data_IF_459409378864
#
_entry.id   IF_459409378864
#
_cell.length_a   1.000
_cell.length_b   1.000
_cell.length_c   1.000
_cell.angle_alpha   90.00
_cell.angle_beta   90.00
_cell.angle_gamma   90.00
#
_symmetry.space_group_name_H-M   'P 1'
#
loop_
_entity.id
_entity.type
_entity.pdbx_description
1 polymer ?
#
# COMPACT_ATOMS: atom_id res chain seq x y z
N UNK A 1 -9.74 -6.12 -9.68
CA UNK A 1 -9.23 -6.65 -8.37
C UNK A 1 -7.99 -7.33 -8.27
N UNK A 2 -6.57 -6.47 -8.04
CA UNK A 2 -5.40 -6.71 -7.83
C UNK A 2 -5.33 -7.84 -6.82
N UNK A 3 -4.90 -9.38 -7.19
CA UNK A 3 -4.36 -9.95 -6.00
C UNK A 3 -3.27 -9.58 -5.43
N UNK A 4 -3.04 -9.32 -3.71
CA UNK A 4 -2.11 -8.99 -3.03
C UNK A 4 -0.64 -9.96 -3.73
N UNK A 5 -1.18 -10.72 -4.47
CA UNK A 5 0.15 -11.78 -4.51
C UNK A 5 1.03 -11.48 -5.94
N UNK A 6 0.03 -11.37 -6.79
CA UNK A 6 0.62 -10.85 -8.05
C UNK A 6 1.08 -9.45 -8.13
N UNK A 7 0.88 -8.32 -7.50
CA UNK A 7 1.71 -7.32 -6.89
C UNK A 7 2.72 -7.27 -6.07
N UNK A 8 3.27 -8.47 -5.32
CA UNK A 8 4.27 -8.65 -4.29
C UNK A 8 4.98 -9.50 -4.90
N UNK A 9 5.07 -10.25 -5.93
CA UNK A 9 5.71 -10.86 -7.14
C UNK A 9 5.68 -10.16 -7.89
N UNK A 10 5.01 -8.96 -8.79
CA UNK A 10 5.88 -8.23 -10.01
C UNK A 10 7.15 -7.06 -8.70
N UNK A 11 6.43 -6.37 -8.12
CA UNK A 11 7.60 -5.70 -6.88
C UNK A 11 8.93 -6.42 -6.17
N UNK A 12 8.77 -7.80 -6.28
CA UNK A 12 9.98 -8.36 -6.17
C UNK A 12 10.95 -8.50 -7.01
N UNK A 13 10.48 -8.75 -8.25
CA UNK A 13 11.12 -8.93 -9.68
C UNK A 13 11.33 -7.01 -9.72
N UNK A 14 11.36 -6.14 -9.31
CA UNK A 14 11.35 -4.51 -9.84
C UNK A 14 12.32 -4.79 -8.76
N UNK A 15 12.08 -5.22 -7.79
CA UNK A 15 13.58 -5.10 -6.29
C UNK A 15 15.09 -5.76 -6.59
N UNK A 16 14.99 -6.44 -7.84
CA UNK A 16 16.61 -7.05 -8.20
C UNK A 16 16.68 -5.94 -9.78
N UNK A 17 15.86 -5.30 -9.46
CA UNK A 17 16.65 -4.19 -10.75
C UNK A 17 17.54 -3.18 -10.46
N UNK A 18 18.68 -2.58 -11.04
CA UNK A 18 19.52 -1.28 -10.84
C UNK A 18 18.51 -0.38 -10.12
N UNK A 19 17.64 -0.03 -10.79
CA UNK A 19 16.18 1.14 -10.17
C UNK A 19 16.03 0.96 -8.76
N UNK A 20 16.26 -0.26 -8.02
CA UNK A 20 15.40 -0.50 -6.86
C UNK A 20 15.53 0.61 -5.97
N UNK A 21 16.67 1.33 -5.83
CA UNK A 21 16.77 2.77 -5.24
C UNK A 21 16.03 3.70 -5.38
N UNK A 22 15.36 3.95 -6.74
CA UNK A 22 14.74 4.91 -7.45
C UNK A 22 13.38 4.07 -7.02
N UNK A 23 13.02 3.61 -7.37
CA UNK A 23 12.19 3.00 -7.22
C UNK A 23 11.12 3.14 -5.89
N UNK A 24 11.91 2.81 -4.82
CA UNK A 24 12.05 2.78 -3.54
C UNK A 24 11.45 4.22 -2.76
N UNK A 25 12.29 5.16 -3.73
CA UNK A 25 12.09 6.88 -3.48
C UNK A 25 10.85 7.19 -4.36
N UNK A 26 10.20 6.72 -4.83
CA UNK A 26 9.12 7.03 -5.79
C UNK A 26 8.18 6.22 -5.13
N UNK A 27 8.08 5.14 -5.05
CA UNK A 27 6.81 3.92 -3.87
C UNK A 27 6.58 4.61 -2.65
N UNK A 28 7.73 5.08 -2.20
CA UNK A 28 7.66 4.80 -0.52
C UNK A 28 7.95 6.09 0.08
N UNK A 29 7.98 6.44 1.21
CA UNK A 29 8.96 7.98 2.01
C UNK A 29 10.41 7.66 2.31
N UNK A 30 11.24 6.82 1.83
CA UNK A 30 12.80 7.22 1.69
C UNK A 30 13.02 8.30 1.82
N UNK A 31 13.70 9.01 2.36
CA UNK A 31 14.25 10.18 1.89
C UNK A 31 16.43 9.69 2.47
N UNK A 32 16.68 9.29 1.49
CA UNK A 32 18.01 8.49 1.45
C UNK A 32 19.36 9.93 1.00
N UNK A 33 20.31 9.61 1.85
CA UNK A 33 21.45 10.49 1.00
C UNK A 33 21.96 10.40 -0.49
N UNK A 34 21.37 11.48 -1.28
CA UNK A 34 21.90 11.97 -2.20
C UNK A 34 23.40 11.86 -2.75
N UNK A 35 23.98 11.11 -3.73
CA UNK A 35 25.12 11.26 -4.29
C UNK A 35 25.34 12.44 -5.95
N UNK A 36 26.15 12.69 -5.37
CA UNK A 36 26.65 13.82 -6.13
C UNK A 36 27.29 13.16 -7.77
N UNK A 37 27.64 11.79 -7.66
CA UNK A 37 28.34 10.92 -8.77
C UNK A 37 27.43 11.02 -9.92
N UNK A 38 27.86 11.31 -10.79
CA UNK A 38 27.11 11.48 -12.92
C UNK A 38 27.33 10.67 -13.03
N UNK A 39 28.22 10.04 -12.85
CA UNK A 39 28.53 8.62 -14.13
C UNK A 39 27.46 7.91 -14.45
N UNK A 40 26.78 7.19 -13.30
CA UNK A 40 25.47 6.44 -13.18
C UNK A 40 24.20 7.22 -13.19
N UNK A 41 23.75 6.79 -14.45
CA UNK A 41 22.35 7.20 -15.07
C UNK A 41 21.00 7.37 -13.89
N UNK A 42 21.01 5.83 -13.60
CA UNK A 42 20.35 5.30 -12.45
C UNK A 42 20.45 6.12 -11.14
N UNK A 43 21.84 6.49 -10.69
CA UNK A 43 22.07 7.37 -9.33
C UNK A 43 21.54 8.84 -9.27
N UNK A 44 21.98 9.11 -10.72
CA UNK A 44 21.40 10.61 -11.11
C UNK A 44 19.46 10.79 -10.83
N UNK A 45 18.88 9.96 -11.38
CA UNK A 45 17.36 9.33 -11.44
C UNK A 45 17.22 9.48 -9.60
N UNK A 46 17.93 8.58 -9.23
CA UNK A 46 17.53 8.46 -7.33
C UNK A 46 17.77 9.98 -6.49
N UNK A 47 19.29 10.25 -7.27
CA UNK A 47 19.37 11.89 -6.08
C UNK A 47 18.73 13.41 -6.78
N UNK A 48 18.09 12.88 -8.05
CA UNK A 48 17.03 14.38 -8.16
C UNK A 48 15.95 13.93 -7.98
N UNK A 49 15.36 12.71 -8.18
CA UNK A 49 14.32 12.91 -6.93
C UNK A 49 14.15 12.79 -5.53
N UNK A 50 15.49 12.33 -4.80
CA UNK A 50 15.60 12.85 -3.35
C UNK A 50 15.33 14.54 -3.51
N UNK A 51 16.56 15.28 -4.43
CA UNK A 51 16.29 16.71 -3.99
C UNK A 51 14.69 17.34 -4.08
N UNK A 52 13.94 16.53 -5.45
CA UNK A 52 12.52 17.36 -5.36
C UNK A 52 11.68 16.88 -4.39
N UNK A 53 11.94 15.59 -3.11
CA UNK A 53 11.07 15.44 -2.39
C UNK A 53 11.74 16.69 -1.02
N UNK A 54 12.76 16.77 -0.83
CA UNK A 54 13.29 17.65 0.05
C UNK A 54 13.53 18.87 -0.13
N UNK A 55 13.08 19.76 -1.60
CA UNK A 55 12.95 20.67 -1.99
C UNK A 55 14.74 21.03 -1.86
N UNK A 56 15.89 20.56 -2.72
CA UNK A 56 16.90 20.70 -2.23
C UNK A 56 17.70 21.23 -4.07
N UNK A 57 17.21 22.63 -4.31
CA UNK A 57 17.58 23.08 -5.24
C UNK A 57 18.72 23.41 -5.96
N UNK A 58 19.84 23.68 -5.05
CA UNK A 58 21.25 23.69 -4.52
C UNK A 58 21.99 22.50 -5.83
N UNK A 59 21.19 21.43 -5.46
CA UNK A 59 22.01 19.99 -5.91
C UNK A 59 21.69 19.45 -6.93
N UNK A 60 19.90 19.89 -7.20
CA UNK A 60 19.46 19.13 -8.07
C UNK A 60 20.27 20.21 -9.46
N UNK A 61 20.61 21.27 -9.56
CA UNK A 61 21.08 22.30 -10.21
C UNK A 61 22.90 21.57 -10.56
N UNK A 62 23.45 21.21 -9.13
CA UNK A 62 24.54 20.82 -9.65
C UNK A 62 24.62 19.81 -10.24
N UNK A 63 23.93 18.62 -9.81
CA UNK A 63 24.03 17.15 -10.58
C UNK A 63 23.57 17.40 -12.06
N UNK A 64 22.59 18.43 -12.55
CA UNK A 64 21.64 18.41 -13.64
C UNK A 64 22.73 19.45 -14.45
N UNK A 65 23.86 20.23 -13.92
CA UNK A 65 24.80 21.04 -15.08
C UNK A 65 25.78 20.06 -14.94
N UNK A 66 26.12 19.32 -14.25
CA UNK A 66 27.18 18.07 -14.47
C UNK A 66 26.17 17.03 -15.55
N UNK A 67 25.55 16.98 -15.55
CA UNK A 67 24.59 15.57 -16.30
C UNK A 67 24.43 16.02 -17.93
N UNK A 68 24.48 17.37 -17.89
CA UNK A 68 23.52 18.19 -19.38
C UNK A 68 24.86 18.07 -20.15
N UNK A 69 25.98 18.13 -19.84
CA UNK A 69 27.32 17.78 -20.67
C UNK A 69 27.32 16.61 -21.11
N UNK A 70 26.54 15.59 -21.06
CA UNK A 70 26.64 14.20 -21.78
C UNK A 70 26.02 15.40 -23.06
N UNK A 71 26.59 14.44 -24.18
CA UNK A 71 26.06 14.32 -25.75
C UNK A 71 24.49 13.46 -25.88
N UNK A 72 23.43 14.23 -25.88
CA UNK A 72 22.20 13.49 -26.58
C UNK A 72 22.27 12.96 -27.73
N UNK A 73 22.72 11.67 -27.35
CA UNK A 73 22.63 10.53 -29.00
C UNK A 73 21.94 9.45 -28.99
N UNK A 74 21.26 9.17 -30.24
CA UNK A 74 20.60 8.01 -30.14
C UNK A 74 20.87 6.47 -29.51
N UNK A 75 22.30 6.52 -29.46
CA UNK A 75 23.18 5.57 -28.66
C UNK A 75 23.36 5.43 -27.51
N UNK A 76 23.06 7.01 -26.47
CA UNK A 76 22.53 6.84 -24.94
C UNK A 76 21.74 5.33 -24.69
N UNK A 77 21.48 5.07 -23.67
CA UNK A 77 20.71 3.94 -23.14
C UNK A 77 19.73 4.67 -22.62
N UNK A 78 20.38 5.82 -21.83
CA UNK A 78 19.66 6.51 -20.79
C UNK A 78 18.21 7.29 -20.94
N UNK A 79 18.39 7.74 -22.38
CA UNK A 79 17.18 8.91 -22.67
C UNK A 79 15.92 7.66 -23.18
N UNK A 80 15.97 6.62 -23.75
CA UNK A 80 14.98 5.54 -23.56
C UNK A 80 14.53 5.67 -22.46
N UNK A 81 15.07 5.36 -20.96
CA UNK A 81 14.98 4.93 -19.90
C UNK A 81 14.02 6.28 -19.24
N UNK A 82 12.33 5.66 -19.46
CA UNK A 82 11.37 6.46 -18.68
C UNK A 82 11.04 6.92 -17.13
N UNK A 83 11.92 5.55 -16.51
CA UNK A 83 12.10 6.16 -14.83
C UNK A 83 13.19 7.58 -15.11
N UNK A 84 14.61 7.31 -15.82
CA UNK A 84 15.52 8.07 -15.61
C UNK A 84 15.21 9.76 -16.71
N UNK A 85 14.33 9.90 -17.43
CA UNK A 85 14.04 10.59 -17.86
C UNK A 85 12.86 11.47 -17.23
N UNK A 86 11.86 10.96 -16.25
CA UNK A 86 10.98 11.33 -15.89
C UNK A 86 11.38 12.13 -13.98
N UNK A 87 12.88 11.31 -13.72
CA UNK A 87 13.57 12.06 -12.98
C UNK A 87 14.28 13.29 -12.88
N UNK A 88 14.02 13.23 -14.32
CA UNK A 88 14.93 14.73 -14.89
C UNK A 88 13.64 15.63 -14.95
N UNK A 89 12.68 15.33 -15.93
CA UNK A 89 11.67 15.55 -15.76
C UNK A 89 10.84 17.02 -14.66
N UNK A 90 10.94 15.75 -13.64
CA UNK A 90 10.53 16.56 -12.19
C UNK A 90 11.51 17.56 -11.86
N UNK A 91 12.44 17.52 -11.57
CA UNK A 91 13.52 18.36 -11.34
C UNK A 91 13.48 19.46 -12.01
N UNK A 92 13.63 19.60 -13.34
CA UNK A 92 13.68 20.71 -13.93
C UNK A 92 12.85 21.58 -14.24
N UNK A 93 11.18 20.95 -14.07
CA UNK A 93 9.86 21.47 -13.78
C UNK A 93 10.50 22.34 -12.21
N UNK A 94 10.00 21.43 -11.01
CA UNK A 94 9.95 22.00 -9.83
C UNK A 94 10.88 23.06 -9.20
N UNK A 95 12.17 23.23 -9.63
CA UNK A 95 13.60 24.12 -9.62
C UNK A 95 13.42 25.11 -10.69
N UNK A 96 12.52 25.39 -11.38
CA UNK A 96 12.46 26.11 -12.65
C UNK A 96 13.57 26.17 -13.54
N UNK A 97 14.24 24.98 -13.70
CA UNK A 97 15.38 24.81 -14.22
C UNK A 97 15.77 25.14 -16.02
N UNK A 98 17.16 25.07 -16.15
CA UNK A 98 16.60 25.22 -17.74
C UNK A 98 16.02 24.08 -18.56
N UNK A 99 15.01 24.44 -19.41
CA UNK A 99 14.34 23.04 -20.35
C UNK A 99 14.64 22.65 -21.03
N UNK A 100 15.61 23.44 -21.92
CA UNK A 100 16.47 23.29 -23.26
C UNK A 100 16.47 21.94 -23.83
N UNK A 101 17.27 21.28 -22.76
CA UNK A 101 18.30 20.48 -23.06
C UNK A 101 17.71 19.05 -23.15
N UNK A 102 16.42 19.06 -21.73
CA UNK A 102 15.59 17.89 -21.61
C UNK A 102 14.35 18.07 -22.75
N UNK A 103 13.76 18.58 -22.97
CA UNK A 103 12.79 18.82 -24.44
C UNK A 103 13.61 18.21 -25.61
N UNK A 104 15.17 18.19 -25.68
CA UNK A 104 15.73 17.45 -26.95
C UNK A 104 16.06 16.32 -26.25
N UNK A 105 15.96 16.01 -25.41
CA UNK A 105 16.33 14.41 -24.76
C UNK A 105 14.73 13.58 -25.30
N UNK A 106 14.18 14.49 -25.01
CA UNK A 106 12.43 13.94 -25.45
C UNK A 106 12.05 13.95 -26.77
N UNK A 107 12.61 14.79 -27.57
CA UNK A 107 12.60 14.71 -28.84
C UNK A 107 13.34 13.47 -29.51
N UNK A 108 14.28 13.73 -29.58
CA UNK A 108 15.28 12.99 -29.77
C UNK A 108 14.36 11.05 -30.12
N UNK A 109 13.91 10.76 -28.82
CA UNK A 109 13.43 9.37 -28.84
C UNK A 109 11.77 9.27 -29.46
N UNK A 110 11.47 10.79 -29.18
CA UNK A 110 9.92 10.65 -29.36
C UNK A 110 9.28 10.27 -30.81
N UNK A 111 10.02 10.27 -32.52
CA UNK A 111 9.82 9.32 -33.40
C UNK A 111 10.34 8.09 -33.82
N UNK A 112 11.17 7.57 -32.84
CA UNK A 112 11.37 6.05 -32.95
C UNK A 112 10.40 5.09 -31.71
N UNK A 113 9.37 6.07 -30.96
CA UNK A 113 8.82 5.63 -29.53
C UNK A 113 7.32 4.80 -30.36
N UNK A 114 7.38 3.34 -29.23
CA UNK A 114 5.88 2.56 -29.63
C UNK A 114 4.72 4.00 -29.18
N UNK A 115 3.41 3.37 -29.37
CA UNK A 115 1.89 4.42 -29.06
C UNK A 115 2.33 4.81 -27.70
N UNK A 116 2.42 4.17 -26.43
CA UNK A 116 2.56 3.85 -25.44
C UNK A 116 3.71 5.01 -24.41
N UNK A 117 5.09 4.63 -25.16
CA UNK A 117 5.90 5.99 -25.33
C UNK A 117 5.66 6.98 -25.62
N UNK A 118 4.94 7.52 -26.75
CA UNK A 118 4.68 8.75 -27.03
C UNK A 118 3.97 9.39 -26.01
N UNK A 119 2.92 8.56 -25.76
CA UNK A 119 1.94 9.01 -24.62
C UNK A 119 2.54 9.47 -23.16
N UNK A 120 3.40 8.92 -22.97
CA UNK A 120 4.20 9.43 -22.07
C UNK A 120 5.45 10.63 -22.34
N UNK A 121 5.92 10.23 -23.13
CA UNK A 121 6.42 11.92 -23.81
C UNK A 121 6.08 12.80 -24.36
N UNK A 122 4.52 12.68 -24.31
CA UNK A 122 3.80 13.63 -24.47
C UNK A 122 3.51 14.54 -23.39
N UNK A 123 3.18 13.30 -22.51
CA UNK A 123 2.86 13.31 -20.52
C UNK A 123 4.21 14.63 -19.81
N UNK A 124 5.35 14.09 -20.19
CA UNK A 124 6.40 15.22 -20.00
C UNK A 124 6.53 16.06 -20.51
N UNK A 125 6.07 16.56 -21.74
CA UNK A 125 6.46 17.72 -22.24
C UNK A 125 4.89 18.70 -21.75
N UNK A 126 3.68 17.98 -21.56
CA UNK A 126 2.85 18.40 -20.86
C UNK A 126 3.23 18.81 -19.35
N UNK A 127 3.66 18.30 -18.48
CA UNK A 127 4.45 18.78 -17.22
C UNK A 127 5.25 19.66 -17.26
N UNK A 128 6.35 19.46 -18.83
CA UNK A 128 7.61 20.76 -18.34
C UNK A 128 6.84 22.21 -18.72
N UNK A 129 5.50 21.82 -19.31
CA UNK A 129 4.80 23.35 -19.49
C UNK A 129 3.70 24.03 -18.50
N UNK A 130 3.65 23.03 -17.60
CA UNK A 130 2.77 23.26 -15.99
C UNK A 130 1.03 22.74 -16.63
N UNK A 131 0.99 22.33 -17.76
CA UNK A 131 -0.07 21.96 -18.26
C UNK A 131 -0.79 20.02 -17.80
N UNK A 132 -1.17 20.04 -16.47
CA UNK A 132 -1.22 18.96 -16.01
C UNK A 132 -2.62 17.95 -16.36
N UNK A 133 -3.68 18.70 -16.90
CA UNK A 133 -4.75 18.14 -17.24
C UNK A 133 -5.07 17.87 -18.64
N UNK A 134 -4.17 17.81 -19.53
CA UNK A 134 -4.08 17.98 -20.90
C UNK A 134 -5.06 16.39 -21.41
N UNK A 135 -5.64 16.50 -22.30
CA UNK A 135 -6.71 15.35 -22.72
C UNK A 135 -5.61 14.42 -23.86
N UNK A 136 -5.41 12.80 -23.03
CA UNK A 136 -5.07 12.32 -24.05
C UNK A 136 -3.63 11.64 -23.04
N UNK A 137 -3.27 12.51 -21.92
CA UNK A 137 -1.67 12.48 -21.04
C UNK A 137 -2.40 11.01 -20.21
N UNK A 138 -1.09 10.42 -19.57
CA UNK A 138 -1.29 9.56 -18.69
C UNK A 138 -1.40 10.61 -17.31
N UNK A 139 -2.67 10.82 -17.16
CA UNK A 139 -2.88 11.33 -15.71
C UNK A 139 -2.02 11.07 -14.40
N UNK A 140 -1.74 9.51 -14.20
CA UNK A 140 -0.91 8.87 -13.34
C UNK A 140 0.56 9.46 -13.26
N UNK A 141 0.40 9.69 -14.10
CA UNK A 141 2.55 10.62 -14.54
C UNK A 141 2.26 11.92 -13.80
N UNK A 142 1.14 12.64 -14.77
CA UNK A 142 0.95 14.18 -13.72
C UNK A 142 1.16 13.95 -12.02
N UNK A 143 0.15 12.79 -11.55
CA UNK A 143 -0.38 13.03 -10.42
C UNK A 143 0.64 12.62 -9.37
N UNK A 144 1.84 11.62 -9.99
CA UNK A 144 3.11 11.57 -9.27
C UNK A 144 3.86 12.40 -9.42
N UNK A 145 4.01 13.04 -10.07
CA UNK A 145 4.97 14.34 -9.95
C UNK A 145 4.57 15.53 -9.43
N UNK A 146 2.92 15.78 -9.01
CA UNK A 146 2.03 16.71 -8.24
C UNK A 146 3.11 16.19 -7.03
N UNK A 147 2.44 15.12 -6.33
CA UNK A 147 2.78 14.64 -5.34
C UNK A 147 4.12 14.75 -5.28
N UNK A 148 4.94 14.15 -5.61
CA UNK A 148 6.71 14.36 -5.52
C UNK A 148 6.87 15.76 -5.01
N UNK A 149 6.44 16.33 -5.71
CA UNK A 149 6.95 18.43 -6.00
C UNK A 149 6.14 18.77 -4.63
N UNK A 150 5.57 18.27 -3.60
CA UNK A 150 4.57 18.98 -2.72
C UNK A 150 4.00 20.14 -3.68
N UNK A 151 3.29 19.65 -4.62
CA UNK A 151 2.25 20.45 -5.28
C UNK A 151 0.43 20.38 -5.16
N UNK A 152 0.07 21.37 -4.34
CA UNK A 152 -1.04 21.51 -3.46
C UNK A 152 -2.86 20.93 -4.19
N UNK A 153 -2.56 21.42 -4.96
CA UNK A 153 -4.27 21.23 -5.85
C UNK A 153 -4.16 20.37 -6.81
N UNK A 154 -4.20 19.24 -7.43
CA UNK A 154 -4.04 18.19 -8.18
C UNK A 154 -5.80 18.08 -8.69
N UNK A 155 -6.40 17.96 -9.90
CA UNK A 155 -7.70 18.19 -10.39
C UNK A 155 -8.39 16.54 -9.45
N UNK A 156 -9.39 16.70 -8.75
CA UNK A 156 -10.22 15.96 -8.03
C UNK A 156 -11.14 15.06 -8.98
N UNK A 157 -11.68 16.04 -10.22
CA UNK A 157 -12.35 14.71 -11.30
C UNK A 157 -11.47 13.96 -12.21
N UNK A 158 -10.09 14.66 -12.23
CA UNK A 158 -9.59 13.88 -12.96
C UNK A 158 -8.58 12.99 -12.40
N UNK A 159 -8.48 12.77 -10.58
CA UNK A 159 -8.13 11.67 -10.01
C UNK A 159 -9.23 10.69 -10.21
N UNK A 160 -10.25 10.91 -9.90
CA UNK A 160 -11.43 10.51 -9.57
C UNK A 160 -11.78 9.57 -11.27
N UNK A 161 -12.03 9.83 -12.47
CA UNK A 161 -11.41 9.01 -13.49
C UNK A 161 -10.21 8.26 -14.07
N UNK A 162 -9.35 8.67 -13.38
CA UNK A 162 -8.18 7.76 -13.47
C UNK A 162 -8.40 6.66 -12.69
N UNK A 163 -8.37 7.15 -11.52
CA UNK A 163 -8.82 5.90 -10.41
C UNK A 163 -9.70 5.12 -10.69
N UNK A 164 -10.76 5.20 -11.54
CA UNK A 164 -11.62 4.38 -11.83
C UNK A 164 -11.59 3.52 -12.55
N UNK A 165 -10.68 4.08 -13.98
CA UNK A 165 -10.21 3.22 -15.20
C UNK A 165 -8.99 2.23 -14.42
N UNK A 166 -8.14 2.81 -13.55
CA UNK A 166 -7.11 1.92 -12.84
C UNK A 166 -7.18 1.07 -12.25
N UNK A 167 -8.77 1.17 -11.27
CA UNK A 167 -9.25 0.08 -10.48
C UNK A 167 -9.92 -1.06 -10.74
N UNK A 168 -10.78 -0.94 -11.86
CA UNK A 168 -11.16 -1.99 -13.22
C UNK A 168 -10.14 -2.45 -13.74
N UNK A 169 -8.97 -1.80 -14.08
CA UNK A 169 -8.15 -2.10 -14.85
C UNK A 169 -7.69 -4.04 -14.56
N UNK A 170 -6.97 -4.85 -15.30
CA UNK A 170 -5.84 -6.03 -14.77
C UNK A 170 -4.74 -5.78 -14.33
N UNK A 171 -4.22 -6.08 -13.24
CA UNK A 171 -2.49 -5.86 -13.12
C UNK A 171 -1.72 -6.84 -13.87
N UNK A 172 -0.51 -6.93 -14.84
CA UNK A 172 -0.32 -5.69 -15.10
C UNK A 172 -0.99 -4.68 -16.01
N UNK A 173 -1.21 -3.43 -15.68
CA UNK A 173 -2.09 -2.40 -16.48
C UNK A 173 -1.48 -2.19 -17.98
N UNK A 174 -0.20 -2.12 -18.29
CA UNK A 174 1.06 -2.25 -19.91
C UNK A 174 1.51 -2.93 -19.44
N UNK A 175 2.30 -3.49 -20.87
CA UNK A 175 4.23 -4.01 -20.80
C UNK A 175 4.79 -3.18 -20.50
N UNK A 176 4.36 -1.63 -20.18
CA UNK A 176 6.03 -0.84 -19.76
C UNK A 176 5.79 -0.62 -18.36
N UNK A 177 6.98 -1.09 -17.74
CA UNK A 177 7.30 -1.02 -16.15
C UNK A 177 6.98 0.21 -15.61
N UNK A 178 7.34 1.09 -16.17
CA UNK A 178 7.27 2.85 -15.57
C UNK A 178 5.93 2.85 -15.18
N UNK A 179 4.77 2.85 -16.15
CA UNK A 179 3.72 2.96 -16.47
C UNK A 179 3.04 2.09 -14.88
N UNK A 180 3.37 1.19 -15.03
CA UNK A 180 2.66 0.22 -13.88
C UNK A 180 3.07 0.71 -12.52
N UNK A 181 4.29 0.64 -12.16
CA UNK A 181 5.08 1.45 -10.96
C UNK A 181 4.61 2.53 -10.97
N UNK A 182 4.31 3.92 -11.83
CA UNK A 182 3.86 5.14 -11.50
C UNK A 182 2.36 5.09 -11.56
N UNK A 183 1.14 3.84 -11.63
CA UNK A 183 -0.04 3.39 -11.65
C UNK A 183 -0.08 3.02 -10.36
N UNK A 184 0.62 2.52 -9.71
CA UNK A 184 0.63 2.15 -8.13
C UNK A 184 0.74 2.73 -7.63
N UNK A 185 1.38 3.79 -7.48
CA UNK A 185 1.57 5.20 -6.76
C UNK A 185 0.56 6.01 -6.72
N UNK A 186 -0.12 6.22 -8.55
CA UNK A 186 -1.08 7.10 -8.39
C UNK A 186 -2.46 6.51 -8.27
N UNK A 187 -2.57 5.30 -7.53
CA UNK A 187 -3.64 4.83 -6.92
C UNK A 187 -3.74 5.12 -5.33
N UNK A 188 -2.42 4.99 -4.70
CA UNK A 188 -2.34 5.21 -3.35
C UNK A 188 -2.53 6.60 -3.38
N UNK A 189 -1.81 7.49 -4.10
CA UNK A 189 -2.16 8.84 -3.62
C UNK A 189 -3.37 9.10 -4.00
N UNK A 190 -4.33 8.61 -4.82
CA UNK A 190 -5.96 8.85 -5.19
C UNK A 190 -6.68 8.35 -3.72
N UNK A 191 -6.60 7.03 -3.74
CA UNK A 191 -7.13 6.63 -2.33
C UNK A 191 -6.83 7.28 -1.29
N UNK A 192 -5.34 7.79 -0.46
CA UNK A 192 -5.29 8.84 0.65
C UNK A 192 -6.04 9.91 0.17
N UNK A 193 -5.64 10.51 -0.94
CA UNK A 193 -6.70 11.86 -0.80
C UNK A 193 -8.33 12.17 -1.12
N UNK A 194 -9.08 10.98 -1.55
CA UNK A 194 -10.37 10.51 -1.62
C UNK A 194 -10.90 10.13 -0.12
N UNK A 195 -9.58 9.72 1.34
CA UNK A 195 -9.96 9.60 2.32
C UNK A 195 -9.99 11.07 3.07
N UNK A 196 -8.95 11.86 2.53
CA UNK A 196 -8.84 12.94 3.58
C UNK A 196 -10.38 13.63 2.71
N UNK A 197 -10.65 13.82 1.66
CA UNK A 197 -12.01 14.58 1.44
C UNK A 197 -13.22 14.01 1.99
N UNK A 198 -13.19 12.84 3.01
CA UNK A 198 -14.07 12.49 3.20
C UNK A 198 -14.11 12.08 4.67
N UNK A 199 -13.68 13.18 5.70
CA UNK A 199 -13.66 12.61 6.67
C UNK A 199 -14.08 12.15 7.70
N UNK A 200 -15.20 11.67 7.24
CA UNK A 200 -15.94 11.05 8.07
C UNK A 200 -15.47 9.18 8.14
N UNK A 201 -15.47 8.75 6.54
CA UNK A 201 -14.69 8.21 6.07
C UNK A 201 -13.68 7.45 6.22
N UNK A 202 -13.20 8.78 6.31
CA UNK A 202 -11.49 8.29 6.89
C UNK A 202 -11.57 8.16 8.40
N UNK A 203 -12.35 8.45 9.22
CA UNK A 203 -12.35 8.13 11.02
C UNK A 203 -13.06 6.71 10.91
N UNK A 204 -14.25 6.18 9.50
CA UNK A 204 -14.68 5.27 9.96
C UNK A 204 -13.98 4.06 9.61
N UNK A 205 -12.51 4.29 8.87
CA UNK A 205 -11.38 3.59 8.39
C UNK A 205 -10.53 3.07 9.44
N UNK A 206 -10.15 4.41 10.20
CA UNK A 206 -9.00 4.51 10.93
C UNK A 206 -9.90 3.90 12.30
N UNK A 207 -11.11 3.40 12.45
CA UNK A 207 -11.79 2.91 13.58
C UNK A 207 -12.15 1.82 13.24
N UNK A 208 -11.87 1.22 12.47
CA UNK A 208 -12.22 -0.26 11.49
C UNK A 208 -11.62 -0.72 12.42
N UNK A 209 -10.30 -0.97 12.55
CA UNK A 209 -9.44 -1.61 13.29
C UNK A 209 -9.66 -2.19 14.75
N UNK A 210 -9.42 -0.71 14.89
CA UNK A 210 -10.12 -1.05 16.93
C UNK A 210 -11.23 -1.47 17.08
N UNK A 211 -12.06 -0.92 15.92
CA UNK A 211 -13.60 -1.18 16.54
C UNK A 211 -13.78 -3.07 16.48
N UNK A 212 -12.98 -3.29 15.25
CA UNK A 212 -12.92 -4.92 15.14
C UNK A 212 -12.67 -5.32 15.79
N UNK A 213 -11.64 -5.28 16.60
CA UNK A 213 -10.22 -6.13 17.28
C UNK A 213 -11.94 -6.19 18.57
N UNK A 214 -11.78 -4.99 18.98
CA UNK A 214 -12.91 -4.85 20.26
C UNK A 214 -14.39 -6.11 20.01
N UNK A 215 -15.12 -5.66 18.79
CA UNK A 215 -16.32 -6.20 18.54
C UNK A 215 -15.47 -7.98 19.00
N UNK A 216 -14.94 -8.38 18.17
CA UNK A 216 -14.34 -9.63 18.20
C UNK A 216 -14.29 -10.46 19.53
N UNK A 217 -13.36 -9.31 20.64
CA UNK A 217 -13.33 -9.33 21.95
C UNK A 217 -14.84 -9.51 22.55
N UNK A 218 -15.63 -9.05 22.15
CA UNK A 218 -16.80 -8.42 22.87
C UNK A 218 -17.66 -10.28 22.29
N UNK A 219 -17.49 -10.96 21.18
CA UNK A 219 -18.59 -11.72 20.60
C UNK A 219 -17.72 -12.92 21.24
N UNK A 220 -16.48 -13.26 20.89
CA UNK A 220 -15.50 -14.25 21.39
C UNK A 220 -16.05 -14.52 23.43
N UNK A 221 -16.09 -13.36 23.82
CA UNK A 221 -16.76 -13.14 25.54
C UNK A 221 -18.01 -14.04 25.39
N UNK A 222 -18.25 -13.20 24.69
CA UNK A 222 -20.41 -13.82 24.81
C UNK A 222 -20.20 -15.27 23.99
N UNK A 223 -19.57 -15.64 23.23
CA UNK A 223 -20.09 -16.98 22.74
C UNK A 223 -18.90 -17.84 23.77
N UNK A 224 -18.12 -17.46 24.35
CA UNK A 224 -17.46 -18.55 25.02
C UNK A 224 -18.14 -18.81 26.17
N UNK A 225 -19.02 -17.48 26.90
CA UNK A 225 -19.97 -17.98 27.97
C UNK A 225 -21.68 -18.97 27.56
N UNK A 226 -22.08 -18.59 26.18
CA UNK A 226 -22.79 -19.36 25.71
C UNK A 226 -22.58 -20.66 25.44
N UNK A 227 -20.81 -21.29 25.00
CA UNK A 227 -20.80 -22.50 24.66
C UNK A 227 -20.54 -23.15 26.15
N UNK A 228 -19.99 -22.36 27.58
CA UNK A 228 -20.17 -23.16 28.73
C UNK A 228 -21.53 -23.32 29.48
N UNK A 229 -22.15 -22.22 29.20
CA UNK A 229 -23.81 -22.63 29.70
C UNK A 229 -24.27 -23.87 28.80
N UNK A 230 -24.26 -23.78 27.73
CA UNK A 230 -24.70 -25.16 26.41
C UNK A 230 -24.02 -26.53 27.08
N UNK A 231 -22.48 -26.25 27.28
CA UNK A 231 -21.66 -27.83 28.01
C UNK A 231 -22.11 -28.16 29.21
N UNK A 232 -22.52 -26.99 30.16
CA UNK A 232 -22.94 -27.32 31.25
C UNK A 232 -24.52 -27.75 31.65
N UNK A 233 -25.36 -26.90 30.83
CA UNK A 233 -26.66 -27.73 30.74
C UNK A 233 -26.59 -29.28 30.02
N UNK A 234 -25.92 -29.77 28.86
CA UNK A 234 -26.08 -31.08 28.47
C UNK A 234 -25.63 -31.61 29.31
N UNK A 235 -23.91 -31.74 30.05
CA UNK A 235 -23.38 -32.32 31.13
C UNK A 235 -24.27 -32.57 31.94
N UNK A 236 -25.39 -31.42 32.54
CA UNK A 236 -26.34 -31.83 33.87
C UNK A 236 -27.33 -32.77 33.09
N UNK A 237 -28.19 -33.01 32.18
CA UNK A 237 -28.81 -33.71 31.64
C UNK A 237 -29.11 -34.90 31.02
N UNK A 238 -27.27 -35.40 31.08
CA UNK A 238 -26.78 -35.86 30.45
C UNK A 238 -26.37 -37.45 32.16
N UNK A 239 -25.93 -36.32 32.95
CA UNK A 239 -25.70 -36.89 34.14
C UNK A 239 -27.21 -37.21 34.87
N UNK A 240 -27.91 -36.62 34.44
CA UNK A 240 -29.69 -36.84 35.56
C UNK A 240 -29.98 -37.94 34.75
N UNK A 241 -29.66 -38.03 33.16
CA UNK A 241 -30.33 -39.41 32.78
C UNK A 241 -29.58 -40.77 33.51
N UNK A 242 -28.39 -40.85 33.90
CA UNK A 242 -27.20 -41.66 34.39
C UNK A 242 -28.04 -41.95 35.73
N UNK A 243 -28.37 -40.87 36.60
CA UNK A 243 -28.46 -40.90 37.67
C UNK A 243 -30.15 -41.41 38.16
N UNK A 244 -30.94 -41.02 36.94
CA UNK A 244 -32.26 -42.22 36.71
C UNK A 244 -31.85 -43.71 36.54
N UNK A 245 -31.32 -43.70 36.21
CA UNK A 245 -30.97 -45.23 35.51
C UNK A 245 -30.44 -45.95 36.83
N UNK A 246 -29.45 -45.70 37.13
CA UNK A 246 -28.77 -45.95 38.96
C UNK A 246 -28.80 -45.58 39.88
N UNK A 247 -29.24 -46.15 40.66
CA UNK A 247 -29.57 -46.19 42.32
C UNK A 247 -28.22 -45.34 43.15
N UNK A 248 -27.89 -44.06 42.89
CA UNK A 248 -26.66 -43.67 43.45
C UNK A 248 -26.56 -43.36 45.08
N UNK A 249 -25.71 -44.43 46.20
CA UNK A 249 -26.05 -43.70 47.28
C UNK A 249 -26.03 -41.95 47.30
N UNK A 250 -26.25 -41.21 48.50
CA UNK A 250 -26.85 -39.68 48.80
C UNK A 250 -25.54 -39.02 48.93
N UNK A 251 -24.39 -40.21 49.16
CA UNK A 251 -22.94 -39.36 49.58
C UNK A 251 -22.28 -38.88 48.20
N UNK A 252 -22.26 -39.90 47.39
CA UNK A 252 -21.36 -39.28 45.93
C UNK A 252 -22.89 -38.38 45.71
N UNK A 253 -23.83 -37.77 45.60
CA UNK A 253 -24.56 -36.23 45.11
C UNK A 253 -23.76 -35.25 45.63
N UNK A 254 -23.66 -35.04 46.93
CA UNK A 254 -22.67 -34.38 47.80
C UNK A 254 -21.73 -34.27 47.76
N UNK A 255 -20.38 -35.17 46.95
CA UNK A 255 -19.13 -35.29 46.66
C UNK A 255 -19.01 -34.32 45.43
N UNK A 256 -20.40 -34.64 44.09
CA UNK A 256 -20.78 -33.68 43.04
C UNK A 256 -20.76 -32.48 43.00
N UNK A 257 -21.72 -32.54 43.84
CA UNK A 257 -21.68 -30.92 44.53
C UNK A 257 -20.90 -30.00 45.13
N UNK A 258 -20.56 -31.04 45.45
CA UNK A 258 -19.18 -29.93 46.68
C UNK A 258 -17.81 -29.79 45.99
N UNK A 259 -17.55 -30.70 44.39
CA UNK A 259 -16.47 -30.73 43.71
C UNK A 259 -16.68 -29.73 42.75
N UNK A 260 -18.06 -29.43 42.45
CA UNK A 260 -18.27 -28.50 41.07
C UNK A 260 -18.64 -27.18 41.68
N UNK A 261 -19.02 -27.18 43.02
CA UNK A 261 -18.55 -25.58 43.55
C UNK A 261 -17.39 -25.51 44.46
N UNK A 262 -16.47 -26.36 44.25
CA UNK A 262 -15.77 -25.65 45.04
C UNK A 262 -14.47 -25.02 44.04
N UNK A 263 -13.98 -24.31 44.61
CA UNK A 263 -12.85 -23.22 44.34
C UNK A 263 -12.02 -23.79 43.08
N UNK A 264 -11.59 -25.46 42.62
CA UNK A 264 -10.83 -26.10 41.74
C UNK A 264 -11.96 -26.29 40.52
N UNK A 265 -13.22 -26.16 40.51
CA UNK A 265 -14.19 -25.88 39.47
C UNK A 265 -14.24 -24.73 38.70
N UNK A 266 -14.63 -23.66 39.78
CA UNK A 266 -14.10 -22.28 38.69
C UNK A 266 -13.19 -21.42 38.73
N UNK A 267 -11.89 -22.40 38.77
CA UNK A 267 -10.25 -22.49 38.30
C UNK A 267 -10.71 -22.60 36.71
N UNK A 268 -10.90 -23.94 36.39
CA UNK A 268 -11.08 -24.85 35.48
C UNK A 268 -11.81 -24.14 34.67
N UNK A 269 -13.29 -23.87 34.76
CA UNK A 269 -14.36 -22.38 33.91
C UNK A 269 -13.56 -21.82 33.84
N UNK A 270 -13.13 -20.70 34.67
CA UNK A 270 -12.28 -19.71 34.29
C UNK A 270 -11.02 -19.51 32.90
N UNK A 271 -9.88 -20.85 33.58
CA UNK A 271 -9.61 -21.04 32.67
C UNK A 271 -9.72 -21.21 30.63
N UNK A 272 -10.82 -22.12 31.01
CA UNK A 272 -11.22 -23.00 30.00
C UNK A 272 -12.34 -21.85 29.26
N UNK A 273 -12.87 -20.73 29.90
CA UNK A 273 -13.61 -19.74 29.80
C UNK A 273 -12.07 -18.58 28.33
N UNK A 274 -11.10 -18.52 29.13
CA UNK A 274 -10.23 -17.99 28.39
C UNK A 274 -9.55 -18.30 27.92
N UNK A 275 -9.63 -19.73 27.06
CA UNK A 275 -8.62 -20.87 25.99
C UNK A 275 -10.12 -20.61 24.74
N UNK A 276 -11.12 -20.94 25.48
CA UNK A 276 -12.36 -20.33 24.38
C UNK A 276 -12.47 -19.49 23.49
N UNK A 277 -12.31 -18.31 25.03
CA UNK A 277 -12.69 -16.97 24.06
C UNK A 277 -11.26 -16.68 23.40
N UNK A 278 -9.59 -17.24 23.53
CA UNK A 278 -8.39 -16.99 22.66
C UNK A 278 -8.54 -17.71 21.04
N UNK A 279 -9.27 -18.96 21.79
CA UNK A 279 -9.45 -19.47 20.76
C UNK A 279 -10.44 -19.38 19.32
N UNK A 280 -11.67 -18.36 19.62
CA UNK A 280 -13.00 -17.83 19.01
C UNK A 280 -11.83 -16.58 18.08
N UNK A 281 -10.90 -15.92 18.81
CA UNK A 281 -10.22 -14.63 18.60
C UNK A 281 -9.26 -15.04 17.43
N UNK A 282 -8.64 -15.97 17.57
CA UNK A 282 -7.42 -16.25 16.49
C UNK A 282 -8.59 -17.05 15.23
N UNK A 283 -9.51 -17.51 15.76
CA UNK A 283 -10.36 -18.22 14.29
C UNK A 283 -11.07 -17.23 13.91
N UNK A 284 -11.37 -16.04 14.46
CA UNK A 284 -11.99 -14.97 13.40
C UNK A 284 -11.22 -14.32 12.58
N UNK A 285 -9.68 -14.20 13.59
CA UNK A 285 -8.61 -13.34 12.58
C UNK A 285 -8.37 -14.15 11.24
N UNK A 286 -7.81 -15.11 11.58
CA UNK A 286 -7.77 -16.10 10.58
C UNK A 286 -8.63 -16.18 9.41
N UNK A 287 -9.68 -16.02 9.52
CA UNK A 287 -10.56 -16.15 8.61
C UNK A 287 -11.00 -14.85 7.79
N UNK A 288 -10.84 -13.71 8.85
CA UNK A 288 -10.48 -12.20 8.29
C UNK A 288 -8.92 -11.90 7.48
N UNK A 289 -8.23 -13.16 7.61
CA UNK A 289 -6.95 -12.84 7.04
C UNK A 289 -5.93 -11.47 7.85
N UNK A 290 -6.17 -11.58 9.27
CA UNK A 290 -5.68 -10.63 10.36
C UNK A 290 -4.73 -11.94 10.53
N UNK A 291 -3.38 -10.87 11.47
CA UNK A 291 -2.36 -12.00 12.15
C UNK A 291 -3.07 -12.18 13.59
N UNK A 292 -2.42 -13.63 13.61
CA UNK A 292 -3.28 -13.73 15.46
C UNK A 292 -2.17 -13.54 16.13
N UNK A 293 -1.99 -12.49 16.95
CA UNK A 293 -1.05 -12.24 18.19
C UNK A 293 -1.41 -13.29 19.02
#
# INVERSE_FOLDING_TARGET
MVYIEEHSAYLQRLKQSPLAPLLNEILYEPVANYSLETHNANEVAVSLIICVKTNNKVHAEQILNQFSKRKINKESHWIYDNFIVFSLVCAVHKFNLPVHWIRETINVTYSQANPIDKKIKDTFRNILTGNYNSKGDYHQISLVYQFLAKNENPDDNRINEMYIELWEATFPFTEDDFINVISLKAIEIAFLKKALLSPDRFILMENFIPNFKKRTEILANISSWLLIAFITIVSFYILWLIYEKNSYPLLSKVLFFLLSISGFGVSIFWGWKKGLSRFIITFINKTFGYPSE
#
